data_IF_173505795387
#
_entry.id   IF_173505795387
#
_cell.length_a   1.000
_cell.length_b   1.000
_cell.length_c   1.000
_cell.angle_alpha   90.00
_cell.angle_beta   90.00
_cell.angle_gamma   90.00
#
_symmetry.space_group_name_H-M   'P 1'
#
loop_
_entity.id
_entity.type
_entity.pdbx_description
1 polymer ?
#
# COMPACT_ATOMS: atom_id res chain seq x y z
N UNK A 1 -4.71 4.54 16.40
CA UNK A 1 -3.76 5.99 15.70
C UNK A 1 -3.75 5.81 14.61
N UNK A 2 -3.47 4.32 14.13
CA UNK A 2 -2.52 3.55 13.05
C UNK A 2 -3.66 3.97 11.87
N UNK A 3 -4.73 3.38 12.33
CA UNK A 3 -5.97 2.93 11.25
C UNK A 3 -6.44 4.69 11.05
N UNK A 4 -6.53 5.84 11.51
CA UNK A 4 -7.04 6.53 11.49
C UNK A 4 -5.28 7.33 10.15
N UNK A 5 -4.34 7.04 10.23
CA UNK A 5 -3.72 7.76 9.22
C UNK A 5 -3.52 7.24 8.24
N UNK A 6 -4.04 5.64 7.62
CA UNK A 6 -4.09 4.53 6.61
C UNK A 6 -5.14 5.17 6.11
N UNK A 7 -6.37 5.61 6.54
CA UNK A 7 -7.50 5.98 5.88
C UNK A 7 -7.47 7.06 5.64
N UNK A 8 -6.68 8.29 5.96
CA UNK A 8 -6.63 9.51 5.38
C UNK A 8 -5.38 9.40 4.31
N UNK A 9 -4.59 8.09 4.33
CA UNK A 9 -3.60 8.59 3.52
C UNK A 9 -4.53 7.25 1.99
N UNK A 10 -5.39 6.96 2.20
CA UNK A 10 -6.35 5.95 1.27
C UNK A 10 -7.30 7.20 0.78
N UNK A 11 -7.86 7.77 1.73
CA UNK A 11 -8.63 9.39 0.84
C UNK A 11 -8.06 10.13 0.11
N UNK A 12 -6.84 10.42 0.53
CA UNK A 12 -5.49 11.47 -0.56
C UNK A 12 -5.49 10.27 -1.78
N UNK A 13 -5.27 9.04 -1.71
CA UNK A 13 -5.10 8.36 -2.75
C UNK A 13 -5.91 8.09 -4.13
N UNK A 14 -7.49 8.06 -3.45
CA UNK A 14 -8.48 7.28 -4.14
C UNK A 14 -8.70 9.04 -4.89
N UNK A 15 -8.10 10.37 -4.31
CA UNK A 15 -8.56 11.56 -4.88
C UNK A 15 -7.51 11.36 -6.33
N UNK A 16 -6.33 11.12 -6.03
CA UNK A 16 -5.07 11.10 -6.96
C UNK A 16 -5.84 10.37 -8.53
N UNK A 17 -6.85 9.48 -8.14
CA UNK A 17 -6.95 7.87 -8.92
C UNK A 17 -8.26 8.36 -9.31
N UNK A 18 -9.12 9.50 -8.62
CA UNK A 18 -10.67 9.36 -9.20
C UNK A 18 -10.88 9.40 -10.64
N UNK A 19 -11.79 9.21 -10.72
CA UNK A 19 -12.36 8.98 -12.47
C UNK A 19 -11.40 7.90 -13.46
N UNK A 20 -10.41 7.13 -12.62
CA UNK A 20 -10.02 5.84 -13.29
C UNK A 20 -10.37 4.77 -13.55
N UNK A 21 -11.51 4.47 -12.92
CA UNK A 21 -12.53 3.29 -13.08
C UNK A 21 -11.30 2.30 -11.82
N UNK A 22 -11.21 2.85 -10.86
CA UNK A 22 -10.21 1.97 -9.96
C UNK A 22 -10.73 2.20 -8.38
N UNK A 23 -10.21 1.24 -7.55
CA UNK A 23 -10.49 0.85 -6.60
C UNK A 23 -9.13 1.03 -5.61
N UNK A 24 -9.03 1.71 -4.77
CA UNK A 24 -7.92 1.49 -3.49
C UNK A 24 -8.12 1.02 -2.17
N UNK A 25 -7.64 -0.10 -1.91
CA UNK A 25 -7.50 -1.01 -0.92
C UNK A 25 -6.48 -1.21 0.00
N UNK A 26 -7.04 -1.77 1.35
CA UNK A 26 -5.68 -1.55 2.42
C UNK A 26 -6.45 -3.14 2.78
N UNK A 27 -4.69 -4.38 2.72
CA UNK A 27 -5.43 -5.81 3.33
C UNK A 27 -4.40 -5.48 4.97
N UNK A 28 -4.68 -6.33 5.63
CA UNK A 28 -3.88 -6.90 6.66
C UNK A 28 -2.73 -7.73 6.28
N UNK A 29 -1.55 -8.02 7.27
CA UNK A 29 -0.36 -9.34 6.58
C UNK A 29 -1.01 -10.75 6.57
N UNK A 30 -2.35 -10.97 6.98
CA UNK A 30 -3.40 -12.29 6.11
C UNK A 30 -3.37 -12.25 4.28
N UNK A 31 -3.36 -11.08 4.24
CA UNK A 31 -3.71 -10.81 2.86
C UNK A 31 -5.92 -10.39 2.92
N UNK A 32 -6.11 -10.30 4.14
CA UNK A 32 -7.40 -9.87 4.56
C UNK A 32 -7.68 -8.45 4.11
N UNK A 33 -9.15 -8.04 3.20
CA UNK A 33 -9.19 -6.75 2.57
C UNK A 33 -10.12 -6.04 3.66
N UNK A 34 -9.54 -5.03 4.43
CA UNK A 34 -10.24 -4.49 5.41
C UNK A 34 -10.83 -3.07 5.26
N UNK A 35 -10.42 -2.48 4.20
CA UNK A 35 -10.37 -1.25 3.58
C UNK A 35 -10.81 -1.25 2.07
N UNK A 36 -11.86 -0.33 1.24
CA UNK A 36 -12.39 -0.83 -0.03
C UNK A 36 -12.62 0.79 -0.44
N UNK A 37 -12.09 1.49 -1.02
CA UNK A 37 -12.54 2.77 -1.48
C UNK A 37 -12.26 2.80 -3.09
N UNK A 38 -13.54 3.42 -3.62
CA UNK A 38 -13.11 3.44 -5.24
C UNK A 38 -14.68 4.15 -6.48
N UNK A 39 -14.10 3.94 -7.50
CA UNK A 39 -15.12 4.48 -8.62
C UNK A 39 -16.67 3.66 -8.44
N UNK A 40 -17.36 4.15 -8.14
CA UNK A 40 -18.97 3.63 -8.14
C UNK A 40 -19.10 2.28 -8.61
N UNK A 41 -18.52 3.25 -10.40
CA UNK A 41 -18.86 2.05 -11.76
C UNK A 41 -18.35 1.36 -11.48
N UNK A 42 -16.58 1.08 -10.87
CA UNK A 42 -16.13 -0.23 -10.90
C UNK A 42 -15.69 -1.04 -9.20
N UNK A 43 -16.70 -0.54 -8.22
CA UNK A 43 -16.70 -1.69 -7.06
C UNK A 43 -17.70 -2.35 -7.51
N UNK A 44 -18.58 -1.98 -8.11
CA UNK A 44 -19.89 -3.09 -8.67
C UNK A 44 -18.74 -4.22 -9.59
N UNK A 45 -18.15 -4.21 -9.55
CA UNK A 45 -16.72 -5.40 -10.99
C UNK A 45 -16.25 -5.68 -9.63
N UNK A 46 -15.65 -5.09 -9.16
CA UNK A 46 -14.43 -5.38 -8.11
C UNK A 46 -15.07 -6.56 -7.21
N UNK A 47 -16.65 -6.50 -6.70
CA UNK A 47 -17.31 -7.15 -6.03
C UNK A 47 -17.77 -8.26 -6.04
N UNK A 48 -17.87 -8.31 -7.87
CA UNK A 48 -18.12 -9.50 -8.90
C UNK A 48 -16.63 -10.38 -7.92
N UNK A 49 -15.44 -10.00 -8.43
CA UNK A 49 -14.56 -11.17 -8.40
C UNK A 49 -14.14 -11.09 -6.43
N UNK A 50 -15.21 -10.88 -5.39
CA UNK A 50 -14.85 -10.62 -3.91
C UNK A 50 -13.55 -9.43 -3.84
N UNK A 51 -13.31 -8.57 -4.20
CA UNK A 51 -12.39 -7.73 -4.28
C UNK A 51 -12.97 -6.42 -3.29
N UNK A 52 -13.54 -7.17 -2.47
CA UNK A 52 -14.26 -6.11 -1.12
C UNK A 52 -13.83 -6.05 0.40
N UNK A 53 -14.20 -5.33 1.21
CA UNK A 53 -13.67 -5.69 2.36
C UNK A 53 -14.44 -6.70 2.93
N UNK A 54 -13.85 -7.92 4.08
CA UNK A 54 -13.82 -8.81 4.59
C UNK A 54 -13.56 -10.02 3.29
N UNK A 55 -12.83 -10.04 2.33
CA UNK A 55 -12.48 -11.39 1.26
C UNK A 55 -10.61 -11.16 1.76
N UNK A 56 -10.59 -12.80 1.29
CA UNK A 56 -9.28 -12.72 1.44
C UNK A 56 -8.62 -12.52 0.21
N UNK A 57 -7.35 -12.26 -0.23
CA UNK A 57 -6.64 -11.79 -1.08
C UNK A 57 -5.31 -12.82 -0.94
N UNK A 58 -5.29 -13.79 -0.20
CA UNK A 58 -3.56 -14.20 -0.05
C UNK A 58 -3.76 -15.27 -0.99
N UNK A 59 -2.50 -15.61 -2.08
CA UNK A 59 -2.09 -16.56 -2.53
C UNK A 59 -2.43 -17.75 -2.38
N UNK A 60 -2.43 -18.25 -1.15
CA UNK A 60 -3.30 -19.78 -0.95
C UNK A 60 -4.66 -20.19 -1.13
N UNK A 61 -4.81 -18.48 -1.19
CA UNK A 61 -6.95 -19.12 -1.75
C UNK A 61 -7.49 -18.61 -3.04
N UNK A 62 -6.14 -17.38 -3.58
CA UNK A 62 -6.79 -17.00 -4.73
C UNK A 62 -5.66 -17.19 -5.78
N UNK A 63 -4.39 -18.04 -5.39
CA UNK A 63 -3.39 -17.87 -6.37
C UNK A 63 -2.57 -16.48 -6.92
N UNK A 64 -1.98 -16.46 -7.45
CA UNK A 64 -1.43 -15.18 -8.20
C UNK A 64 -2.03 -13.97 -8.28
N UNK A 65 -1.69 -13.15 -7.19
CA UNK A 65 -2.65 -11.60 -7.71
C UNK A 65 -1.09 -10.74 -6.86
N UNK A 66 -1.49 -9.54 -7.11
CA UNK A 66 -0.81 -8.07 -6.34
C UNK A 66 -0.85 -8.24 -5.23
N UNK A 67 -1.66 -8.44 -4.20
CA UNK A 67 -2.08 -8.14 -3.06
C UNK A 67 -1.43 -9.96 -2.71
N UNK A 68 -1.49 -10.59 -3.03
CA UNK A 68 -0.72 -11.48 -1.88
C UNK A 68 0.85 -11.97 -3.23
N UNK A 69 0.63 -11.74 -3.84
CA UNK A 69 2.36 -11.73 -4.11
C UNK A 69 2.90 -10.39 -3.46
N UNK A 70 2.79 -9.23 -3.11
CA UNK A 70 3.24 -8.73 -2.53
C UNK A 70 3.51 -8.55 -1.28
N UNK A 71 2.49 -9.37 -0.33
CA UNK A 71 2.46 -9.99 0.85
C UNK A 71 3.82 -10.96 0.93
N UNK A 72 3.93 -12.32 -0.11
CA UNK A 72 4.86 -13.07 -0.19
C UNK A 72 6.54 -12.26 -0.53
N UNK A 73 6.57 -11.61 -1.22
CA UNK A 73 8.32 -10.51 -1.44
C UNK A 73 8.26 -10.07 -1.03
N UNK A 74 7.41 -9.15 0.07
CA UNK A 74 7.60 -8.02 0.81
C UNK A 74 7.92 -6.75 -0.18
N UNK A 75 7.75 -6.94 -1.15
CA UNK A 75 8.19 -5.73 -2.44
C UNK A 75 6.82 -5.06 -3.07
N UNK A 76 7.23 -3.80 -4.09
CA UNK A 76 6.02 -3.43 -4.57
C UNK A 76 5.79 -4.42 -6.22
N UNK A 77 4.19 -4.98 -6.41
CA UNK A 77 4.14 -5.91 -7.27
C UNK A 77 3.07 -5.13 -8.19
N UNK A 78 2.87 -5.18 -9.83
CA UNK A 78 2.30 -5.18 -10.57
C UNK A 78 1.46 -6.60 -11.16
N UNK A 79 0.62 -6.80 -11.00
CA UNK A 79 -0.16 -7.66 -11.85
C UNK A 79 -0.93 -7.45 -12.63
N UNK A 80 -1.10 -7.97 -13.81
CA UNK A 80 -1.99 -7.44 -14.83
C UNK A 80 -3.02 -8.14 -16.05
N UNK A 81 -4.03 -8.35 -15.95
CA UNK A 81 -4.93 -9.11 -16.65
C UNK A 81 -4.22 -10.74 -16.87
N UNK A 82 -4.09 -11.50 -17.27
CA UNK A 82 -3.73 -12.86 -17.42
C UNK A 82 -2.65 -13.46 -16.91
N UNK A 83 -2.25 -12.22 -15.74
CA UNK A 83 -1.15 -12.59 -15.19
C UNK A 83 -1.56 -13.10 -14.04
N UNK A 84 -3.22 -12.97 -13.81
CA UNK A 84 -3.66 -13.25 -12.61
C UNK A 84 -3.97 -14.95 -13.08
N UNK A 85 -3.79 -15.57 -11.69
CA UNK A 85 -4.06 -17.03 -11.62
C UNK A 85 -5.65 -17.09 -11.60
N UNK A 86 -6.50 -16.73 -11.34
CA UNK A 86 -7.83 -16.93 -11.56
C UNK A 86 -8.47 -16.10 -12.90
N UNK A 87 -8.74 -16.35 -13.85
CA UNK A 87 -9.34 -16.17 -15.21
C UNK A 87 -10.66 -15.11 -14.73
N UNK A 88 -10.96 -15.35 -13.49
CA UNK A 88 -12.42 -14.20 -13.95
C UNK A 88 -11.56 -12.73 -12.99
N UNK A 89 -10.16 -12.87 -12.64
CA UNK A 89 -9.78 -11.71 -12.18
C UNK A 89 -8.67 -11.02 -13.70
N UNK A 90 -8.70 -11.76 -15.01
CA UNK A 90 -7.79 -11.20 -15.77
C UNK A 90 -8.88 -9.65 -16.91
N UNK A 91 -9.54 -8.79 -16.36
CA UNK A 91 -9.85 -7.78 -16.43
C UNK A 91 -8.94 -6.32 -15.69
N UNK A 92 -8.60 -7.30 -14.70
CA UNK A 92 -7.99 -6.15 -13.52
C UNK A 92 -6.77 -5.87 -13.75
N UNK A 93 -5.96 -4.78 -13.31
CA UNK A 93 -4.45 -4.42 -13.60
C UNK A 93 -4.25 -3.71 -11.85
N UNK A 94 -3.44 -4.67 -11.14
CA UNK A 94 -3.45 -4.32 -9.70
C UNK A 94 -1.95 -4.01 -9.50
N UNK A 95 -1.66 -2.85 -8.55
CA UNK A 95 -0.28 -2.20 -8.36
C UNK A 95 -0.74 -2.41 -6.69
N UNK A 96 0.38 -3.24 -6.15
CA UNK A 96 0.21 -3.55 -4.30
C UNK A 96 1.68 -2.83 -4.21
N UNK A 97 1.93 -2.54 -2.79
CA UNK A 97 3.11 -2.04 -2.17
C UNK A 97 2.58 -2.60 -1.14
N UNK A 98 3.92 -3.04 0.27
CA UNK A 98 4.03 -3.23 1.60
C UNK A 98 3.86 -2.11 2.60
N UNK A 99 3.44 -1.84 3.55
CA UNK A 99 3.42 -1.44 4.30
C UNK A 99 4.30 -2.14 5.53
N UNK A 100 5.42 -1.20 5.94
CA UNK A 100 6.47 -1.90 6.95
C UNK A 100 6.38 -0.88 8.52
N UNK A 101 6.50 -1.64 9.47
CA UNK A 101 6.91 -0.77 10.79
C UNK A 101 7.86 -0.23 10.43
N UNK A 102 8.28 0.50 11.36
CA UNK A 102 9.34 1.24 11.75
C UNK A 102 10.85 -0.03 12.15
N UNK A 103 10.60 -0.92 12.34
CA UNK A 103 10.98 -2.25 13.09
C UNK A 103 11.05 -3.10 11.48
N UNK A 104 10.66 -2.70 10.63
CA UNK A 104 11.07 -3.62 9.22
C UNK A 104 9.89 -4.77 9.11
N UNK A 105 8.71 -4.92 10.11
CA UNK A 105 7.77 -6.13 10.21
C UNK A 105 6.62 -5.63 9.09
N UNK A 106 6.05 -6.43 8.43
CA UNK A 106 4.90 -5.92 7.43
C UNK A 106 3.44 -6.08 8.44
N UNK A 107 3.16 -4.76 7.52
CA UNK A 107 1.56 -4.64 8.70
C UNK A 107 0.05 -4.90 7.63
N UNK A 108 0.78 -4.75 6.29
CA UNK A 108 -0.35 -4.48 5.58
C UNK A 108 0.34 -4.52 3.97
N UNK A 109 -0.98 -4.21 3.16
CA UNK A 109 -0.66 -4.39 1.80
C UNK A 109 -1.53 -3.05 1.33
N UNK A 110 -1.06 -2.08 0.55
CA UNK A 110 -1.89 -1.16 0.19
C UNK A 110 -1.78 -1.38 -1.66
N UNK A 111 -3.30 -1.48 -1.97
CA UNK A 111 -3.16 -1.87 -3.43
C UNK A 111 -4.35 -0.94 -4.47
N UNK A 112 -3.81 -0.59 -5.56
CA UNK A 112 -4.63 0.04 -6.55
C UNK A 112 -5.17 -1.06 -7.51
N UNK A 113 -6.29 -1.17 -7.64
CA UNK A 113 -6.34 -1.94 -8.41
C UNK A 113 -7.71 -1.35 -9.85
N UNK A 114 -7.65 -1.76 -10.85
CA UNK A 114 -8.59 -1.12 -11.92
C UNK A 114 -8.44 -2.31 -13.28
N UNK A 115 -9.61 -1.01 -14.19
CA UNK A 115 -9.95 -2.19 -15.27
C UNK A 115 -8.07 -2.19 -15.58
N UNK A 116 -7.58 -3.37 -16.62
CA UNK A 116 -6.58 -3.49 -17.61
C UNK A 116 -6.95 -2.79 -18.88
N UNK A 117 -7.45 -2.33 -19.53
CA UNK A 117 -7.88 -1.57 -20.41
C UNK A 117 -7.50 0.02 -20.18
N UNK A 118 -7.46 0.19 -18.83
CA UNK A 118 -7.09 1.61 -18.47
C UNK A 118 -5.90 1.96 -17.49
N UNK A 119 -4.85 0.90 -17.50
CA UNK A 119 -4.14 1.03 -16.63
C UNK A 119 -3.32 1.96 -17.01
N UNK A 120 -2.18 2.13 -15.86
CA UNK A 120 -1.38 3.83 -15.81
C UNK A 120 -0.26 3.45 -15.62
N UNK A 121 0.88 3.68 -16.04
CA UNK A 121 2.17 2.90 -16.02
C UNK A 121 2.89 4.27 -14.70
N UNK A 122 2.00 4.40 -14.37
CA UNK A 122 2.84 5.43 -13.17
C UNK A 122 1.95 4.96 -11.48
N UNK A 123 1.20 3.79 -11.89
CA UNK A 123 0.65 3.16 -10.49
C UNK A 123 0.89 2.43 -9.60
N UNK A 124 1.93 1.72 -9.71
CA UNK A 124 2.64 1.44 -8.66
C UNK A 124 3.98 2.21 -8.14
N UNK A 125 4.17 3.25 -9.01
CA UNK A 125 4.99 4.28 -8.17
C UNK A 125 4.37 5.06 -7.39
N UNK A 126 2.34 5.44 -7.76
CA UNK A 126 1.72 6.14 -6.82
C UNK A 126 1.59 5.27 -5.88
N UNK A 127 1.54 3.83 -5.50
CA UNK A 127 1.11 3.11 -4.55
C UNK A 127 1.62 3.03 -3.51
N UNK A 128 3.19 3.15 -4.18
CA UNK A 128 4.44 2.97 -3.40
C UNK A 128 4.88 4.13 -2.60
N UNK A 129 5.08 5.08 -3.24
CA UNK A 129 4.70 6.24 -2.54
C UNK A 129 3.98 6.86 -1.14
N UNK A 130 2.59 6.37 -1.61
CA UNK A 130 1.45 6.22 -0.55
C UNK A 130 1.54 5.74 0.64
N UNK A 131 1.99 4.45 0.44
CA UNK A 131 2.76 3.01 1.56
C UNK A 131 3.64 3.95 2.42
N UNK A 132 4.68 4.40 2.01
CA UNK A 132 5.64 5.20 2.34
C UNK A 132 5.13 6.32 2.77
N UNK A 133 4.08 6.95 2.58
CA UNK A 133 3.71 8.23 3.19
C UNK A 133 2.68 7.93 4.81
N UNK A 134 2.40 5.92 4.58
CA UNK A 134 1.99 5.86 5.63
C UNK A 134 2.69 4.99 6.77
N UNK A 135 4.29 4.79 6.51
CA UNK A 135 5.26 4.37 7.27
C UNK A 135 6.00 5.04 7.78
N UNK A 136 6.11 6.59 7.18
CA UNK A 136 6.84 7.65 8.05
C UNK A 136 5.82 8.40 8.53
N UNK A 137 4.15 8.33 8.45
CA UNK A 137 3.42 8.59 9.93
C UNK A 137 3.70 7.78 11.34
N UNK A 138 3.62 6.14 10.93
CA UNK A 138 3.36 5.48 11.80
C UNK A 138 5.23 5.38 12.70
N UNK A 139 6.24 5.82 11.79
CA UNK A 139 7.64 5.79 12.52
C UNK A 139 7.43 6.99 13.51
N UNK A 140 6.61 7.96 12.57
CA UNK A 140 6.51 9.33 13.47
C UNK A 140 5.92 9.55 14.77
N UNK A 141 4.83 8.63 14.95
CA UNK A 141 3.92 8.12 15.91
C UNK A 141 4.50 7.16 16.60
N UNK A 142 4.88 6.35 16.34
CA UNK A 142 5.60 5.18 17.32
C UNK A 142 6.67 5.66 17.49
N UNK A 143 7.58 6.36 17.22
CA UNK A 143 8.99 6.63 17.95
C UNK A 143 8.87 8.12 18.48
N UNK A 144 7.71 8.52 18.54
CA UNK A 144 7.17 10.13 19.49
C UNK A 144 8.48 10.82 20.05
N UNK A 145 8.69 9.61 21.03
CA UNK A 145 9.64 10.04 22.73
C UNK A 145 11.65 9.51 22.00
N UNK A 146 11.55 9.30 20.65
CA UNK A 146 12.81 9.24 20.10
C UNK A 146 13.71 10.40 19.22
N UNK A 147 14.94 10.59 19.57
CA UNK A 147 15.76 11.10 18.69
C UNK A 147 15.30 11.18 16.97
N UNK A 148 14.65 12.16 16.10
CA UNK A 148 14.61 11.21 15.24
C UNK A 148 15.45 12.14 13.69
N UNK A 149 16.28 11.30 13.25
CA UNK A 149 17.76 11.97 12.48
C UNK A 149 16.67 11.88 11.22
N UNK A 150 16.64 12.92 10.32
CA UNK A 150 16.04 13.22 9.21
C UNK A 150 17.27 13.13 7.84
N UNK A 151 17.49 12.25 6.90
CA UNK A 151 18.75 12.45 6.24
C UNK A 151 18.08 12.13 4.26
N UNK A 152 18.83 12.82 3.36
CA UNK A 152 18.38 12.54 2.01
C UNK A 152 19.97 13.43 1.47
N UNK A 153 20.21 13.20 0.18
CA UNK A 153 21.62 13.63 -0.52
C UNK A 153 21.26 14.75 -0.93
N UNK A 154 20.26 15.55 -0.77
CA UNK A 154 20.32 17.03 -1.32
C UNK A 154 19.20 17.53 -0.20
N UNK A 155 19.49 18.77 0.14
CA UNK A 155 19.32 19.90 1.54
C UNK A 155 17.12 19.86 1.80
N UNK A 156 17.07 19.71 0.11
CA UNK A 156 15.68 20.18 -0.45
C UNK A 156 14.63 18.83 -0.34
N UNK A 157 15.22 17.79 -0.16
CA UNK A 157 14.76 16.47 0.54
C UNK A 157 14.07 16.12 1.15
N UNK A 158 14.85 16.73 2.72
CA UNK A 158 14.43 16.95 4.34
C UNK A 158 12.73 17.24 4.17
N UNK A 159 11.98 16.40 4.63
CA UNK A 159 10.50 16.62 4.77
C UNK A 159 9.48 16.48 3.59
N UNK A 160 10.84 15.81 2.75
CA UNK A 160 9.34 14.91 1.36
C UNK A 160 9.20 13.48 1.94
N UNK A 161 8.95 12.68 1.14
CA UNK A 161 8.40 11.84 1.07
C UNK A 161 9.42 10.51 1.02
N UNK A 162 10.92 11.36 0.20
CA UNK A 162 11.21 10.38 0.02
C UNK A 162 12.81 10.57 1.06
N UNK A 163 12.85 11.46 1.87
CA UNK A 163 13.69 11.50 3.17
C UNK A 163 13.75 10.05 3.82
N UNK A 164 15.20 9.75 4.58
CA UNK A 164 15.49 8.55 5.15
C UNK A 164 14.96 9.18 6.70
N UNK A 165 14.30 8.54 7.33
CA UNK A 165 14.26 8.87 8.58
C UNK A 165 14.84 7.93 9.82
N UNK A 166 15.71 8.10 10.81
CA UNK A 166 16.10 6.76 11.83
C UNK A 166 15.47 7.18 12.86
N UNK A 167 15.03 6.59 14.06
CA UNK A 167 14.65 6.61 15.32
C UNK A 167 15.98 6.15 16.41
N UNK A 168 16.31 7.20 16.99
CA UNK A 168 17.26 6.72 17.77
C UNK A 168 16.93 6.52 19.37
N UNK A 169 17.34 5.82 20.37
CA UNK A 169 16.81 6.07 21.53
C UNK A 169 17.89 6.72 22.31
N UNK A 170 17.54 7.40 23.23
CA UNK A 170 18.81 7.91 24.90
C UNK A 170 19.86 7.32 24.88
N UNK A 171 19.86 6.18 24.59
CA UNK A 171 21.14 5.50 24.56
C UNK A 171 21.75 5.23 23.09
N UNK A 172 21.45 5.79 22.57
CA UNK A 172 21.95 6.05 21.02
C UNK A 172 21.89 4.38 20.05
N UNK A 173 20.80 3.48 20.42
CA UNK A 173 20.06 2.32 19.65
C UNK A 173 19.59 2.65 18.54
N UNK A 174 19.41 2.61 17.28
CA UNK A 174 18.56 2.56 16.70
C UNK A 174 17.18 2.08 16.94
N UNK A 175 16.17 2.37 16.92
CA UNK A 175 15.05 1.63 17.46
C UNK A 175 13.66 1.63 15.81
N UNK A 176 14.32 2.05 14.93
CA UNK A 176 13.20 2.55 14.02
C UNK A 176 14.19 2.95 12.40
N UNK A 177 13.80 2.72 11.60
CA UNK A 177 13.80 3.70 10.46
C UNK A 177 13.17 3.21 9.48
N UNK A 178 12.72 4.10 8.38
CA UNK A 178 11.76 3.96 6.76
C UNK A 178 12.11 3.58 5.69
#
# INVERSE_FOLDING_TARGET
LGDVYKRQVMEYLFEQVRHSQSVVVLADRRGMLMHTLGDPYFVDKAERVALTSGASWHEAHRGTNAIGTALAEACAVEVHGGEHFLERNNFLTCAASPILSATGELLGILDISGDYRHGHAHTLGLVSTAARMIENRLLAATCKRNIRLHLHSAPEGIGSVAEGIVAVSADGWIVGAN
#
